data_IF_554059077451
#
_entry.id   IF_554059077451
#
_cell.length_a   1.000
_cell.length_b   1.000
_cell.length_c   1.000
_cell.angle_alpha   90.00
_cell.angle_beta   90.00
_cell.angle_gamma   90.00
#
_symmetry.space_group_name_H-M   'P 1'
#
loop_
_entity.id
_entity.type
_entity.pdbx_description
1 polymer ?
#
# COMPACT_ATOMS: atom_id res chain seq x y z
N UNK A 1 6.25 34.49 30.57
CA UNK A 1 5.53 34.61 29.16
C UNK A 1 6.63 34.60 27.55
N UNK A 2 7.49 34.50 27.35
CA UNK A 2 8.38 34.26 26.13
C UNK A 2 8.69 32.97 25.99
N UNK A 3 8.64 32.31 27.24
CA UNK A 3 9.10 30.88 27.52
C UNK A 3 8.09 29.98 27.27
N UNK A 4 7.03 30.33 27.86
CA UNK A 4 5.86 29.25 27.36
C UNK A 4 5.24 29.45 25.82
N UNK A 5 5.61 30.35 25.22
CA UNK A 5 5.19 30.82 23.35
C UNK A 5 6.31 30.41 22.98
N UNK A 6 7.65 30.30 23.49
CA UNK A 6 8.36 28.93 22.47
C UNK A 6 8.49 27.51 22.42
N UNK A 7 8.04 27.34 24.23
CA UNK A 7 7.31 25.69 24.43
C UNK A 7 6.45 25.76 23.29
N UNK A 8 4.90 26.51 23.26
CA UNK A 8 4.11 25.73 22.15
C UNK A 8 4.69 25.52 21.19
N UNK A 9 5.45 26.85 19.94
CA UNK A 9 5.60 26.83 18.94
C UNK A 9 6.44 25.39 18.66
N UNK A 10 7.28 24.80 19.68
CA UNK A 10 8.02 23.78 19.56
C UNK A 10 7.37 22.13 19.65
N UNK A 11 6.51 22.72 20.67
CA UNK A 11 5.32 21.47 20.75
C UNK A 11 4.13 21.24 19.22
N UNK A 12 3.77 22.49 18.37
CA UNK A 12 3.11 22.71 17.58
C UNK A 12 4.48 21.55 16.41
N UNK A 13 5.52 22.30 16.44
CA UNK A 13 6.32 21.70 15.39
C UNK A 13 6.42 19.83 15.88
N UNK A 14 7.02 19.59 16.88
CA UNK A 14 7.38 18.33 16.91
C UNK A 14 5.54 17.28 16.60
N UNK A 15 4.02 18.00 17.32
CA UNK A 15 3.46 17.54 16.41
C UNK A 15 3.14 17.54 14.88
N UNK A 16 3.35 18.73 14.61
CA UNK A 16 3.61 18.17 12.86
C UNK A 16 4.60 16.99 12.05
N UNK A 17 5.46 17.15 12.59
CA UNK A 17 6.43 15.97 12.30
C UNK A 17 5.42 14.66 12.95
N UNK A 18 5.38 14.26 13.74
CA UNK A 18 4.15 13.15 14.44
C UNK A 18 3.08 13.07 13.53
N UNK A 19 2.61 13.98 13.14
CA UNK A 19 1.39 13.98 12.05
C UNK A 19 2.06 13.41 10.49
N UNK A 20 3.38 13.88 10.47
CA UNK A 20 3.55 13.45 8.49
C UNK A 20 4.27 12.21 8.82
N UNK A 21 4.89 11.86 9.72
CA UNK A 21 5.34 10.71 10.20
C UNK A 21 4.35 9.02 10.24
N UNK A 22 3.23 9.73 10.98
CA UNK A 22 1.81 8.61 11.12
C UNK A 22 1.27 9.14 9.83
N UNK A 23 1.04 9.66 9.10
CA UNK A 23 0.46 9.36 7.49
C UNK A 23 1.71 9.23 6.62
N UNK A 24 2.74 8.89 6.67
CA UNK A 24 3.49 8.61 5.91
C UNK A 24 3.49 6.47 6.28
N UNK A 25 3.82 6.61 7.51
CA UNK A 25 3.62 5.07 7.78
C UNK A 25 2.14 4.51 7.37
N UNK A 26 0.64 4.96 7.83
CA UNK A 26 -0.22 4.56 7.13
C UNK A 26 -0.24 4.53 5.63
N UNK A 27 0.07 5.22 4.76
CA UNK A 27 0.01 5.10 3.18
C UNK A 27 1.15 4.10 2.72
N UNK A 28 1.85 4.12 3.53
CA UNK A 28 2.74 3.07 3.66
C UNK A 28 2.16 1.09 3.54
N UNK A 29 1.29 1.00 4.71
CA UNK A 29 0.55 0.14 4.51
C UNK A 29 -0.88 0.27 3.50
N UNK A 30 -1.21 1.28 3.48
CA UNK A 30 -2.13 1.28 2.43
C UNK A 30 -1.47 0.67 0.94
N UNK A 31 -0.64 1.02 0.84
CA UNK A 31 0.01 0.72 -0.38
C UNK A 31 0.40 -1.39 -0.14
N UNK A 32 0.29 -1.65 0.66
CA UNK A 32 0.98 -2.38 1.05
C UNK A 32 -0.25 -3.58 0.99
N UNK A 33 -1.26 -3.03 1.70
CA UNK A 33 -2.90 -3.88 1.49
C UNK A 33 -3.03 -3.77 0.02
N UNK A 34 -2.67 -2.89 -0.69
CA UNK A 34 -3.55 -3.00 -2.20
C UNK A 34 -2.82 -4.00 -2.74
N UNK A 35 -1.32 -3.80 -2.46
CA UNK A 35 -0.28 -4.99 -2.96
C UNK A 35 -1.07 -6.09 -2.93
N UNK A 36 -1.02 -6.62 -1.99
CA UNK A 36 -1.38 -7.69 -1.58
C UNK A 36 -2.90 -7.99 -1.92
N UNK A 37 -3.65 -7.19 -1.50
CA UNK A 37 -4.95 -7.18 -2.45
C UNK A 37 -4.84 -7.87 -3.97
N UNK A 38 -4.44 -7.38 -4.67
CA UNK A 38 -3.86 -7.43 -5.95
C UNK A 38 -3.47 -8.42 -6.29
N UNK A 39 -2.59 -8.54 -5.70
CA UNK A 39 -1.71 -10.09 -5.92
C UNK A 39 -2.84 -11.62 -5.79
N UNK A 40 -3.63 -11.31 -4.65
CA UNK A 40 -4.19 -12.48 -4.29
C UNK A 40 -5.65 -12.03 -5.24
N UNK A 41 -5.85 -11.55 -5.71
CA UNK A 41 -6.46 -11.53 -7.18
C UNK A 41 -6.15 -12.11 -8.22
N UNK A 42 -5.32 -11.42 -8.49
CA UNK A 42 -4.57 -12.21 -9.92
C UNK A 42 -3.58 -13.23 -9.50
N UNK A 43 -3.43 -14.29 -8.39
CA UNK A 43 -3.04 -15.09 -8.20
C UNK A 43 -4.42 -16.18 -8.83
N UNK A 44 -5.50 -16.27 -7.83
CA UNK A 44 -6.45 -16.46 -7.77
C UNK A 44 -7.39 -16.66 -9.47
N UNK A 45 -7.02 -15.48 -10.03
CA UNK A 45 -7.86 -15.22 -11.65
C UNK A 45 -6.59 -16.35 -12.60
N UNK A 46 -5.37 -15.97 -12.06
CA UNK A 46 -4.43 -17.01 -13.15
C UNK A 46 -4.83 -18.58 -12.59
N UNK A 47 -5.19 -19.25 -11.55
CA UNK A 47 -5.36 -20.08 -11.22
C UNK A 47 -6.56 -20.62 -12.22
N UNK A 48 -7.62 -20.14 -12.01
CA UNK A 48 -8.73 -20.55 -12.66
C UNK A 48 -8.96 -20.57 -13.93
N UNK A 49 -8.35 -19.90 -14.81
CA UNK A 49 -7.99 -18.97 -16.16
C UNK A 49 -7.07 -20.69 -16.50
N UNK A 50 -6.29 -20.99 -15.43
CA UNK A 50 -5.05 -21.88 -16.00
C UNK A 50 -5.99 -23.50 -16.27
N UNK A 51 -6.95 -23.78 -15.06
CA UNK A 51 -7.62 -24.48 -14.96
C UNK A 51 -8.79 -24.89 -16.04
N UNK A 52 -9.30 -23.62 -16.63
CA UNK A 52 -10.39 -23.71 -17.76
C UNK A 52 -9.70 -23.86 -19.20
N UNK A 53 -8.20 -23.09 -18.86
CA UNK A 53 -7.51 -23.75 -20.46
C UNK A 53 -7.10 -24.95 -20.57
N UNK A 54 -6.81 -25.59 -19.58
CA UNK A 54 -6.65 -27.06 -19.49
C UNK A 54 -7.96 -28.01 -20.02
N UNK A 55 -8.95 -27.48 -19.08
CA UNK A 55 -10.06 -28.32 -19.60
C UNK A 55 -10.40 -28.27 -21.07
N UNK A 56 -10.26 -27.10 -21.02
CA UNK A 56 -10.87 -26.97 -22.96
C UNK A 56 -9.76 -27.38 -24.11
N UNK A 57 -8.61 -28.07 -23.28
CA UNK A 57 -7.43 -28.62 -23.91
C UNK A 57 -7.53 -30.00 -23.83
N UNK A 58 -8.32 -30.33 -23.00
CA UNK A 58 -8.34 -32.28 -22.60
C UNK A 58 -8.91 -32.73 -23.88
N UNK A 59 -10.02 -32.52 -24.40
CA UNK A 59 -10.49 -33.38 -25.91
C UNK A 59 -9.28 -33.46 -27.22
N UNK A 60 -8.32 -32.03 -27.40
CA UNK A 60 -7.42 -32.13 -28.20
C UNK A 60 -6.39 -32.96 -27.41
N UNK A 61 -5.75 -33.05 -26.55
CA UNK A 61 -4.74 -34.10 -26.28
C UNK A 61 -5.71 -35.75 -26.27
N UNK A 62 -6.75 -35.98 -26.20
CA UNK A 62 -6.64 -36.71 -26.44
C UNK A 62 -6.90 -37.88 -27.11
N UNK A 63 -7.64 -36.88 -28.28
CA UNK A 63 -7.53 -36.89 -30.01
C UNK A 63 -6.74 -36.79 -30.72
N UNK A 64 -5.68 -36.18 -30.17
CA UNK A 64 -4.67 -35.43 -31.42
C UNK A 64 -3.46 -36.43 -31.04
N UNK A 65 -3.00 -35.71 -29.44
CA UNK A 65 -1.96 -36.41 -29.12
C UNK A 65 -1.95 -37.43 -28.26
N UNK A 66 -3.00 -38.41 -28.55
CA UNK A 66 -3.08 -39.97 -27.82
C UNK A 66 -3.16 -40.20 -26.54
N UNK A 67 -3.38 -39.35 -25.41
CA UNK A 67 -3.22 -39.02 -24.22
C UNK A 67 -4.11 -39.69 -24.05
N UNK A 68 -4.46 -40.77 -22.64
CA UNK A 68 -5.30 -41.57 -21.92
C UNK A 68 -5.42 -41.68 -20.89
N UNK A 69 -6.60 -41.17 -19.96
CA UNK A 69 -6.47 -41.44 -18.83
C UNK A 69 -7.66 -41.98 -18.11
N UNK A 70 -7.62 -42.85 -17.56
CA UNK A 70 -8.39 -43.33 -16.47
C UNK A 70 -8.95 -43.79 -15.23
N UNK A 71 -10.01 -43.81 -14.38
CA UNK A 71 -9.57 -44.59 -13.12
C UNK A 71 -9.23 -46.18 -13.56
N UNK A 72 -8.39 -46.99 -13.00
CA UNK A 72 -7.81 -48.26 -12.94
C UNK A 72 -8.95 -49.26 -12.15
N UNK A 73 -8.91 -48.37 -10.80
CA UNK A 73 -10.01 -48.86 -9.92
C UNK A 73 -9.78 -47.38 -8.75
N UNK A 74 -11.27 -47.41 -7.91
CA UNK A 74 -11.78 -46.47 -7.38
C UNK A 74 -10.52 -45.15 -6.96
N UNK A 75 -9.53 -45.93 -6.27
CA UNK A 75 -7.98 -45.40 -5.90
C UNK A 75 -6.87 -45.08 -6.59
N UNK A 76 -7.31 -45.88 -7.88
CA UNK A 76 -6.06 -45.97 -9.06
C UNK A 76 -6.38 -44.77 -10.04
N UNK A 77 -5.48 -43.57 -10.30
CA UNK A 77 -5.49 -42.90 -11.42
C UNK A 77 -4.46 -43.48 -12.29
N UNK A 78 -4.94 -44.14 -13.72
CA UNK A 78 -3.73 -44.67 -14.62
C UNK A 78 -4.10 -43.36 -15.56
N UNK A 79 -2.70 -42.98 -16.68
CA UNK A 79 -2.51 -42.39 -17.65
C UNK A 79 -1.65 -43.38 -18.53
N UNK A 80 -1.74 -42.84 -19.88
CA UNK A 80 -1.12 -43.38 -20.95
C UNK A 80 -0.91 -42.37 -21.85
N UNK A 81 0.68 -42.32 -22.34
CA UNK A 81 1.33 -41.17 -23.58
C UNK A 81 2.68 -41.92 -24.09
N UNK A 82 2.55 -41.65 -24.95
CA UNK A 82 3.96 -42.02 -25.94
C UNK A 82 4.39 -43.46 -25.28
N UNK A 83 3.76 -44.40 -25.15
CA UNK A 83 3.58 -45.81 -24.68
C UNK A 83 4.12 -46.43 -23.20
N UNK A 84 4.33 -44.82 -22.10
CA UNK A 84 4.32 -45.05 -21.28
C UNK A 84 3.14 -44.86 -20.50
N UNK A 85 2.56 -46.17 -19.87
CA UNK A 85 1.97 -46.17 -18.91
C UNK A 85 2.53 -45.84 -17.14
N UNK A 86 1.24 -44.76 -16.56
CA UNK A 86 1.65 -44.67 -15.11
C UNK A 86 0.72 -44.69 -14.54
N UNK A 87 0.50 -45.45 -13.23
CA UNK A 87 -0.23 -45.14 -12.20
C UNK A 87 -0.16 -44.65 -10.96
N UNK A 88 -1.41 -44.00 -10.12
CA UNK A 88 -0.91 -43.16 -9.08
C UNK A 88 -2.28 -43.58 -8.21
N UNK A 89 -2.06 -43.82 -7.15
CA UNK A 89 -3.38 -43.81 -5.67
C UNK A 89 -3.51 -42.62 -5.58
N UNK A 90 -4.78 -42.16 -5.47
CA UNK A 90 -5.96 -40.97 -5.18
C UNK A 90 -6.38 -41.28 -4.29
N UNK A 91 -7.24 -40.79 -3.52
CA UNK A 91 -8.17 -40.60 -2.05
C UNK A 91 -9.29 -39.59 -2.35
N UNK A 92 -9.29 -38.93 -3.45
CA UNK A 92 -10.49 -37.56 -3.94
C UNK A 92 -10.99 -38.04 -5.34
N UNK A 93 -11.79 -37.63 -5.73
CA UNK A 93 -12.53 -37.63 -7.15
C UNK A 93 -11.72 -35.69 -7.58
N UNK A 94 -11.60 -35.02 -6.42
CA UNK A 94 -10.67 -33.55 -6.52
C UNK A 94 -9.53 -34.11 -6.89
N UNK A 95 -8.83 -34.76 -6.31
CA UNK A 95 -7.35 -34.95 -7.14
C UNK A 95 -7.30 -35.86 -8.53
N UNK A 96 -8.24 -36.82 -8.40
CA UNK A 96 -8.16 -37.10 -9.91
C UNK A 96 -8.90 -36.09 -11.09
N UNK A 97 -9.50 -34.96 -11.16
CA UNK A 97 -9.79 -33.74 -11.84
C UNK A 97 -8.10 -33.51 -11.97
N UNK A 98 -7.64 -32.70 -10.59
CA UNK A 98 -6.29 -31.90 -10.11
C UNK A 98 -5.15 -32.45 -11.17
N UNK A 99 -5.11 -34.08 -11.57
CA UNK A 99 -3.97 -35.13 -11.95
C UNK A 99 -4.18 -34.73 -13.47
N UNK A 100 -5.82 -35.17 -13.74
CA UNK A 100 -6.09 -35.25 -14.71
C UNK A 100 -5.52 -33.82 -16.10
N UNK A 101 -5.39 -32.53 -15.35
CA UNK A 101 -5.27 -31.21 -15.50
C UNK A 101 -3.66 -31.38 -16.07
N UNK A 102 -2.82 -31.85 -14.95
CA UNK A 102 -1.16 -32.06 -14.79
C UNK A 102 -0.94 -32.59 -15.96
N UNK A 103 -1.48 -33.72 -16.26
CA UNK A 103 -1.23 -34.64 -17.19
C UNK A 103 -1.29 -33.94 -18.77
N UNK A 104 -2.55 -33.25 -18.50
CA UNK A 104 -2.78 -33.04 -20.09
C UNK A 104 -2.21 -31.42 -20.27
N UNK A 105 -1.69 -30.91 -19.13
CA UNK A 105 0.03 -29.63 -19.12
C UNK A 105 1.21 -30.77 -19.81
N UNK A 106 1.72 -31.77 -18.64
CA UNK A 106 2.78 -32.26 -19.54
C UNK A 106 2.86 -32.72 -20.88
N UNK A 107 1.56 -33.39 -21.67
CA UNK A 107 1.53 -33.68 -22.47
C UNK A 107 0.98 -32.79 -23.63
N UNK A 108 0.82 -31.49 -23.45
CA UNK A 108 0.58 -30.51 -24.40
C UNK A 108 1.94 -29.28 -24.36
N UNK A 109 3.17 -29.78 -23.41
CA UNK A 109 4.00 -29.13 -23.32
C UNK A 109 5.15 -29.92 -23.77
N UNK A 110 5.32 -31.09 -23.80
CA UNK A 110 6.11 -31.69 -24.54
C UNK A 110 6.22 -31.77 -25.90
N UNK A 111 4.73 -31.37 -26.45
CA UNK A 111 4.58 -31.37 -27.89
C UNK A 111 4.50 -30.25 -28.23
N UNK A 112 5.00 -29.33 -27.75
CA UNK A 112 5.43 -27.67 -27.88
C UNK A 112 3.91 -27.01 -28.48
N UNK A 113 2.43 -27.85 -28.26
CA UNK A 113 0.85 -27.29 -28.01
C UNK A 113 0.91 -26.38 -27.04
N UNK A 114 1.57 -25.85 -25.93
CA UNK A 114 1.51 -25.08 -24.88
C UNK A 114 1.14 -23.50 -25.61
N UNK A 115 0.16 -23.31 -25.68
CA UNK A 115 -0.23 -21.33 -26.46
C UNK A 115 -0.07 -20.64 -25.18
N UNK A 116 1.17 -20.15 -24.85
CA UNK A 116 1.10 -19.15 -23.40
C UNK A 116 0.86 -17.76 -24.09
N UNK A 117 0.63 -17.34 -25.28
CA UNK A 117 -0.01 -15.80 -25.77
C UNK A 117 -1.42 -16.29 -25.22
N UNK A 118 -2.14 -17.57 -25.83
CA UNK A 118 -3.80 -17.77 -25.31
C UNK A 118 -4.02 -17.55 -24.74
N UNK A 119 -2.96 -18.60 -23.08
CA UNK A 119 -3.14 -18.21 -21.66
C UNK A 119 -3.01 -16.41 -21.53
N UNK A 120 -2.26 -15.93 -21.63
CA UNK A 120 -1.98 -14.63 -21.78
C UNK A 120 -3.49 -13.81 -22.23
N UNK A 121 -3.79 -13.76 -23.08
CA UNK A 121 -5.17 -13.24 -23.84
C UNK A 121 -6.28 -13.22 -22.83
N UNK A 122 -6.31 -14.79 -22.44
CA UNK A 122 -7.77 -15.44 -21.97
C UNK A 122 -7.34 -14.50 -20.34
N UNK A 123 -6.04 -14.51 -19.39
CA UNK A 123 -6.40 -14.28 -18.01
C UNK A 123 -6.25 -12.88 -18.44
N UNK A 124 -5.87 -11.77 -19.10
CA UNK A 124 -6.08 -10.37 -19.93
C UNK A 124 -7.80 -10.28 -19.44
N UNK A 125 -8.53 -10.67 -19.76
CA UNK A 125 -9.76 -10.34 -20.23
C UNK A 125 -10.61 -10.97 -19.36
N UNK A 126 -10.17 -12.17 -18.61
CA UNK A 126 -10.73 -12.11 -17.11
C UNK A 126 -10.26 -11.56 -15.70
N UNK A 127 -8.87 -10.42 -15.63
CA UNK A 127 -8.57 -9.37 -14.98
C UNK A 127 -9.24 -8.41 -15.35
N UNK A 128 -9.71 -8.17 -16.56
CA UNK A 128 -10.65 -6.50 -16.82
C UNK A 128 -11.87 -6.70 -16.35
N UNK A 129 -12.76 -8.10 -16.40
CA UNK A 129 -13.93 -8.36 -15.78
C UNK A 129 -13.90 -8.02 -14.26
N UNK A 130 -12.59 -7.97 -13.28
CA UNK A 130 -12.72 -7.79 -12.47
C UNK A 130 -11.29 -6.09 -12.14
N UNK A 131 -11.85 -5.37 -12.94
CA UNK A 131 -11.40 -4.27 -13.04
C UNK A 131 -10.04 -3.75 -12.80
N UNK A 132 -9.10 -4.89 -13.25
CA UNK A 132 -7.93 -5.04 -13.50
C UNK A 132 -7.30 -4.46 -15.10
N UNK A 133 -7.01 -3.05 -16.10
CA UNK A 133 -6.91 -2.90 -16.74
C UNK A 133 -5.06 -3.48 -16.96
N UNK A 134 -4.53 -3.68 -16.63
CA UNK A 134 -3.03 -4.06 -16.80
C UNK A 134 -3.03 -4.98 -17.54
N UNK A 135 -1.97 -5.51 -18.71
CA UNK A 135 -1.33 -6.74 -19.10
C UNK A 135 -0.36 -7.31 -18.59
N UNK A 136 -0.88 -8.94 -18.11
CA UNK A 136 0.31 -9.30 -17.26
C UNK A 136 1.08 -9.74 -18.40
N UNK A 137 2.27 -10.35 -18.07
CA UNK A 137 3.64 -10.83 -18.42
C UNK A 137 3.18 -12.16 -18.20
N UNK A 138 3.18 -13.62 -18.88
CA UNK A 138 3.16 -14.69 -18.74
C UNK A 138 4.73 -15.14 -18.09
N UNK A 139 5.24 -15.96 -17.78
CA UNK A 139 6.52 -16.87 -17.22
C UNK A 139 6.46 -17.60 -16.75
N UNK A 140 6.57 -19.07 -17.98
CA UNK A 140 7.23 -20.24 -17.54
C UNK A 140 8.30 -20.42 -16.93
N UNK A 141 8.75 -21.03 -16.01
CA UNK A 141 10.09 -21.46 -15.25
C UNK A 141 10.54 -23.03 -15.25
N UNK A 142 11.75 -23.36 -15.48
CA UNK A 142 11.91 -24.57 -14.94
C UNK A 142 11.91 -24.70 -13.43
N UNK A 143 11.90 -25.98 -12.66
CA UNK A 143 13.09 -25.66 -11.20
C UNK A 143 14.18 -25.11 -11.38
N UNK A 144 15.06 -25.28 -11.76
CA UNK A 144 16.48 -24.60 -12.06
C UNK A 144 16.15 -23.28 -12.55
N UNK A 145 14.87 -22.39 -12.15
CA UNK A 145 14.76 -20.88 -12.81
C UNK A 145 14.77 -20.72 -13.80
N UNK A 146 15.49 -21.21 -15.02
CA UNK A 146 15.41 -21.18 -16.18
C UNK A 146 13.94 -20.40 -16.99
N UNK A 147 13.78 -19.58 -17.33
CA UNK A 147 12.88 -19.44 -18.16
C UNK A 147 12.44 -19.92 -19.89
N UNK A 148 11.52 -20.73 -19.51
CA UNK A 148 11.21 -21.93 -20.93
C UNK A 148 10.44 -21.15 -21.67
N UNK A 149 9.39 -20.41 -21.15
CA UNK A 149 8.13 -19.82 -21.83
C UNK A 149 8.25 -18.44 -21.44
N UNK A 150 7.72 -17.51 -22.41
CA UNK A 150 7.26 -16.33 -22.27
C UNK A 150 6.17 -15.60 -23.28
N UNK A 151 5.33 -15.43 -22.26
CA UNK A 151 3.81 -14.20 -23.65
C UNK A 151 4.29 -13.20 -24.31
N UNK A 152 5.55 -12.61 -24.03
CA UNK A 152 5.68 -11.04 -24.95
C UNK A 152 7.86 -11.66 -24.30
N UNK A 153 8.53 -11.07 -25.66
CA UNK A 153 9.94 -10.61 -25.58
C UNK A 153 10.37 -9.78 -24.51
N UNK A 154 9.41 -8.68 -23.74
CA UNK A 154 9.65 -7.50 -23.10
C UNK A 154 10.88 -8.36 -21.98
N UNK A 155 12.09 -7.55 -21.63
CA UNK A 155 12.55 -7.61 -20.48
C UNK A 155 12.27 -7.23 -19.20
N UNK A 156 11.81 -7.91 -18.70
CA UNK A 156 11.54 -8.33 -16.99
C UNK A 156 12.16 -7.36 -16.50
N UNK A 157 11.43 -5.56 -16.13
CA UNK A 157 11.72 -4.64 -15.26
C UNK A 157 12.08 -5.50 -14.12
N UNK A 158 12.90 -5.65 -13.01
CA UNK A 158 13.40 -6.10 -11.29
C UNK A 158 11.96 -5.41 -10.68
N UNK A 159 11.34 -4.45 -10.97
CA UNK A 159 10.37 -3.53 -10.18
C UNK A 159 9.04 -4.05 -10.28
N UNK A 160 8.63 -5.12 -10.66
CA UNK A 160 7.46 -5.73 -11.54
C UNK A 160 6.82 -6.03 -9.97
N UNK A 161 5.62 -6.47 -10.14
CA UNK A 161 4.65 -7.31 -8.89
C UNK A 161 4.63 -8.44 -10.00
N UNK A 162 5.21 -9.52 -8.96
CA UNK A 162 4.88 -10.54 -9.61
C UNK A 162 3.53 -11.75 -8.01
N UNK A 163 2.98 -12.41 -9.51
CA UNK A 163 2.24 -13.50 -8.79
C UNK A 163 2.53 -14.43 -8.14
N UNK A 164 2.24 -15.51 -6.77
CA UNK A 164 2.49 -16.37 -6.28
C UNK A 164 2.88 -17.42 -7.29
N UNK A 165 4.11 -18.08 -7.19
CA UNK A 165 4.25 -19.34 -8.19
C UNK A 165 3.31 -20.15 -8.47
N UNK A 166 2.42 -20.54 -9.53
CA UNK A 166 1.89 -21.94 -9.54
C UNK A 166 2.69 -23.01 -10.18
N UNK A 167 2.59 -23.81 -9.31
CA UNK A 167 3.07 -25.42 -10.02
C UNK A 167 2.36 -26.05 -11.14
N UNK A 168 3.05 -26.67 -12.31
CA UNK A 168 3.08 -27.10 -13.36
C UNK A 168 3.26 -28.50 -13.78
N UNK A 169 2.27 -29.34 -14.38
CA UNK A 169 2.62 -30.61 -14.04
C UNK A 169 2.61 -31.67 -12.88
N UNK A 170 2.87 -33.08 -13.56
CA UNK A 170 2.93 -34.34 -12.73
C UNK A 170 3.65 -33.95 -11.76
N UNK A 171 4.97 -33.78 -12.42
CA UNK A 171 5.89 -33.78 -11.25
C UNK A 171 6.31 -32.45 -11.18
N UNK A 172 5.72 -31.17 -11.12
CA UNK A 172 5.82 -30.05 -10.56
C UNK A 172 7.18 -29.36 -11.00
N UNK A 173 7.63 -29.63 -12.57
CA UNK A 173 8.92 -29.59 -12.92
C UNK A 173 8.67 -28.18 -13.49
N UNK A 174 7.58 -27.52 -13.67
CA UNK A 174 6.96 -25.90 -14.00
C UNK A 174 6.39 -24.87 -13.28
N UNK A 175 6.99 -23.87 -13.19
CA UNK A 175 6.42 -22.87 -12.57
C UNK A 175 5.78 -22.12 -13.36
N UNK A 176 4.47 -21.01 -13.10
CA UNK A 176 4.05 -19.58 -14.21
C UNK A 176 4.03 -19.01 -12.79
N UNK A 177 4.21 -18.15 -13.13
CA UNK A 177 4.29 -16.88 -12.82
C UNK A 177 3.52 -15.96 -13.65
N UNK A 178 2.45 -14.69 -13.36
CA UNK A 178 2.53 -13.82 -13.84
C UNK A 178 3.38 -12.62 -13.53
N UNK A 179 3.29 -11.55 -14.35
CA UNK A 179 4.27 -10.42 -14.09
C UNK A 179 3.48 -8.75 -14.35
N UNK A 180 3.28 -7.68 -13.43
CA UNK A 180 2.15 -6.51 -13.71
C UNK A 180 3.60 -5.69 -13.13
N UNK A 181 3.81 -4.77 -14.54
CA UNK A 181 4.26 -2.98 -14.59
C UNK A 181 4.08 -2.59 -13.21
N UNK A 182 4.85 -1.57 -12.11
CA UNK A 182 4.64 -1.25 -11.21
C UNK A 182 3.46 0.00 -11.34
N UNK A 183 3.46 0.95 -12.47
CA UNK A 183 2.18 1.72 -13.01
C UNK A 183 0.91 1.52 -11.95
N UNK A 184 0.55 0.51 -12.25
CA UNK A 184 -0.69 0.26 -11.90
C UNK A 184 -1.37 0.34 -10.11
N UNK A 185 0.00 0.38 -9.29
CA UNK A 185 -0.24 0.72 -7.84
C UNK A 185 -0.43 2.08 -7.46
N UNK A 186 -0.15 3.00 -8.55
CA UNK A 186 -0.43 4.84 -8.22
C UNK A 186 -1.36 4.94 -8.64
N UNK A 187 -2.25 4.50 -9.69
CA UNK A 187 -3.83 4.64 -10.00
C UNK A 187 -4.58 3.90 -9.10
N UNK A 188 -4.46 2.82 -8.50
CA UNK A 188 -5.54 2.20 -7.55
C UNK A 188 -5.44 3.14 -5.84
N UNK A 189 -4.12 3.65 -5.94
CA UNK A 189 -3.54 4.60 -5.38
C UNK A 189 -4.29 6.05 -4.98
N UNK A 190 -4.42 6.90 -6.68
CA UNK A 190 -5.17 8.02 -6.62
C UNK A 190 -6.28 8.53 -5.93
N UNK A 191 -6.87 7.64 -5.88
CA UNK A 191 -8.06 7.59 -4.56
C UNK A 191 -7.43 8.67 -3.27
N UNK A 192 -6.82 7.39 -2.84
CA UNK A 192 -6.82 7.52 -1.37
C UNK A 192 -5.33 9.06 -1.21
N UNK A 193 -4.28 9.18 -2.35
CA UNK A 193 -4.08 10.25 -2.57
C UNK A 193 -4.33 11.67 -2.66
N UNK A 194 -6.00 11.74 -3.38
CA UNK A 194 -6.49 13.11 -2.96
C UNK A 194 -6.86 13.05 -1.50
N UNK A 195 -7.15 12.10 -0.90
CA UNK A 195 -8.14 12.29 0.33
C UNK A 195 -6.90 13.02 1.32
N UNK A 196 -5.28 12.25 0.79
CA UNK A 196 -4.58 12.54 2.24
C UNK A 196 -4.31 14.11 1.68
N UNK A 197 -3.87 14.52 0.41
CA UNK A 197 -3.66 16.05 -0.32
C UNK A 197 -4.40 16.75 0.98
N UNK A 198 -6.07 16.26 1.15
CA UNK A 198 -6.69 17.38 1.30
C UNK A 198 -6.71 17.32 3.02
N UNK A 199 -6.17 16.61 3.68
CA UNK A 199 -5.79 16.40 4.76
C UNK A 199 -4.86 17.21 5.50
N UNK A 200 -3.90 17.15 4.21
CA UNK A 200 -2.40 18.30 4.52
C UNK A 200 -2.84 19.36 4.05
N UNK A 201 -3.55 19.81 3.15
CA UNK A 201 -3.14 21.37 3.11
C UNK A 201 -4.66 21.99 3.90
N UNK A 202 -5.81 20.97 4.86
CA UNK A 202 -6.33 21.29 5.66
C UNK A 202 -5.72 21.42 7.67
N UNK A 203 -4.13 20.67 7.30
CA UNK A 203 -3.60 20.83 8.82
C UNK A 203 -2.92 22.10 8.64
N UNK A 204 -2.43 22.18 7.51
CA UNK A 204 -1.69 23.59 6.88
C UNK A 204 -2.16 25.04 7.47
N UNK A 205 -3.76 24.76 7.04
CA UNK A 205 -4.26 25.88 7.08
C UNK A 205 -4.66 26.14 8.92
N UNK A 206 -4.44 24.93 9.82
CA UNK A 206 -4.98 25.00 10.80
C UNK A 206 -3.50 25.74 11.42
N UNK A 207 -2.58 24.89 11.35
CA UNK A 207 -1.34 25.46 12.16
C UNK A 207 -1.21 26.88 11.24
N UNK A 208 -1.26 27.73 10.07
CA UNK A 208 -1.66 29.15 10.16
C UNK A 208 -1.82 30.54 10.61
N UNK A 209 -3.63 29.26 11.21
CA UNK A 209 -4.64 30.34 11.91
C UNK A 209 -4.07 29.84 13.47
N UNK A 210 -3.74 28.80 14.04
CA UNK A 210 -2.64 29.12 14.92
C UNK A 210 -1.81 29.91 15.33
N UNK A 211 -0.67 30.25 14.33
CA UNK A 211 0.25 30.82 14.05
C UNK A 211 -0.26 32.70 14.23
N UNK A 212 -1.04 32.79 13.80
CA UNK A 212 -1.97 34.56 13.47
C UNK A 212 -2.76 34.52 14.59
N UNK A 213 -3.57 33.19 15.66
CA UNK A 213 -3.82 33.43 16.89
C UNK A 213 -2.88 33.66 17.94
N UNK A 214 -1.81 33.42 17.89
CA UNK A 214 -0.63 33.68 18.77
C UNK A 214 0.05 34.96 18.76
N UNK A 215 -0.08 35.15 17.20
CA UNK A 215 0.73 36.35 17.17
C UNK A 215 -0.24 37.45 17.60
N UNK A 216 -1.63 37.73 17.28
CA UNK A 216 -2.81 38.52 17.94
C UNK A 216 -2.61 38.62 19.63
N UNK A 217 -2.74 37.24 20.14
CA UNK A 217 -2.60 37.39 21.55
C UNK A 217 -1.60 37.80 22.11
N UNK A 218 -0.19 37.39 21.02
CA UNK A 218 1.14 38.75 21.85
C UNK A 218 0.93 40.27 21.59
N UNK A 219 0.38 40.57 20.36
CA UNK A 219 0.49 42.10 20.71
C UNK A 219 -0.80 42.48 21.28
N UNK A 220 -1.65 41.84 21.56
CA UNK A 220 -2.98 42.39 22.60
C UNK A 220 -2.36 42.30 24.07
N UNK A 221 -0.99 41.24 24.66
CA UNK A 221 -0.54 41.11 26.05
C UNK A 221 0.41 42.42 25.99
N UNK A 222 1.25 42.47 24.69
CA UNK A 222 2.02 43.84 24.87
C UNK A 222 1.46 45.58 25.06
N UNK A 223 0.57 45.29 24.16
CA UNK A 223 -0.50 46.74 24.32
C UNK A 223 -0.67 47.17 25.87
N UNK A 224 -1.43 45.44 26.55
CA UNK A 224 -1.95 45.72 27.57
C UNK A 224 -1.01 46.26 28.81
N UNK A 225 0.65 45.46 28.44
CA UNK A 225 1.81 45.63 29.41
C UNK A 225 2.48 46.91 29.29
N UNK A 226 2.56 47.75 28.11
CA UNK A 226 2.43 49.18 28.24
C UNK A 226 1.36 49.95 28.65
N UNK A 227 0.26 49.68 28.55
CA UNK A 227 -1.07 50.30 29.41
C UNK A 227 -0.79 50.34 30.74
N UNK A 228 -0.60 49.16 31.29
CA UNK A 228 -0.26 49.25 32.66
C UNK A 228 1.16 49.69 33.45
N UNK A 229 2.21 50.19 32.31
CA UNK A 229 3.49 50.91 32.48
C UNK A 229 3.12 52.45 32.76
N UNK A 230 2.52 52.99 31.55
CA UNK A 230 1.75 54.12 31.98
C UNK A 230 1.13 54.27 32.86
N UNK A 231 0.11 53.75 32.84
CA UNK A 231 -0.42 54.34 34.54
C UNK A 231 0.15 54.31 35.63
N UNK A 232 1.33 53.24 35.79
CA UNK A 232 2.08 53.10 37.20
C UNK A 232 3.11 54.39 37.44
N UNK A 233 3.23 54.84 35.44
CA UNK A 233 3.94 56.21 35.41
C UNK A 233 3.23 57.49 36.17
N UNK A 234 2.19 57.51 35.43
CA UNK A 234 1.37 58.42 36.38
C UNK A 234 1.06 58.78 37.72
N UNK A 235 0.52 57.31 38.16
CA UNK A 235 0.21 57.26 39.38
C UNK A 235 1.71 57.34 40.31
N UNK A 236 2.68 57.30 40.07
CA UNK A 236 3.50 57.66 40.70
C UNK A 236 4.13 58.90 40.68
N UNK A 237 3.87 60.10 39.96
CA UNK A 237 3.66 61.34 40.45
C UNK A 237 2.76 62.37 41.31
N UNK A 238 1.27 61.62 41.45
CA UNK A 238 0.60 62.24 42.06
C UNK A 238 0.90 61.63 43.57
N UNK A 239 1.53 60.52 43.82
CA UNK A 239 1.90 59.69 45.13
C UNK A 239 3.55 60.57 45.61
N UNK A 240 4.45 60.95 44.77
CA UNK A 240 5.21 61.49 44.90
C UNK A 240 5.22 63.18 45.66
N UNK A 241 4.02 63.68 45.11
CA UNK A 241 3.71 65.13 45.21
C UNK A 241 3.29 64.96 46.99
N UNK A 242 2.00 63.54 46.91
CA UNK A 242 1.44 63.79 48.62
C UNK A 242 2.19 63.27 49.35
N UNK A 243 3.63 62.51 48.86
CA UNK A 243 4.63 62.39 49.84
C UNK A 243 5.63 63.44 50.13
N UNK A 244 5.74 64.06 49.51
CA UNK A 244 6.32 65.62 49.21
C UNK A 244 5.38 66.73 50.17
N UNK A 245 4.38 66.57 50.07
CA UNK A 245 3.72 67.41 51.23
C UNK A 245 3.67 67.25 52.36
N UNK A 246 3.10 65.61 52.84
CA UNK A 246 3.45 65.08 53.65
C UNK A 246 4.40 65.49 54.78
N UNK A 247 5.43 64.84 54.07
CA UNK A 247 6.65 65.79 54.46
C UNK A 247 7.01 66.91 54.81
N UNK A 248 6.61 67.89 53.93
CA UNK A 248 6.59 69.22 54.20
C UNK A 248 5.84 69.59 55.35
N UNK A 249 4.53 69.02 55.82
CA UNK A 249 3.82 69.38 56.97
C UNK A 249 4.11 68.81 58.18
N UNK A 250 5.03 67.72 58.26
CA UNK A 250 5.92 67.24 59.36
C UNK A 250 6.99 67.65 60.21
N UNK A 251 7.43 68.82 58.55
CA UNK A 251 8.85 69.36 59.10
C UNK A 251 8.20 70.54 60.13
N UNK A 252 7.23 71.41 59.10
CA UNK A 252 6.64 72.43 59.82
C UNK A 252 5.89 72.36 61.16
N UNK A 253 5.48 70.84 61.25
CA UNK A 253 4.95 71.07 62.62
C UNK A 253 6.10 71.19 64.22
N UNK A 254 7.25 70.24 64.11
CA UNK A 254 8.76 70.28 64.43
C UNK A 254 9.35 71.64 64.44
N UNK A 255 9.75 72.50 63.76
CA UNK A 255 9.73 73.99 63.64
C UNK A 255 8.45 74.99 64.61
N UNK A 256 7.66 74.75 65.12
CA UNK A 256 6.27 74.94 66.16
C UNK A 256 6.46 74.40 67.38
N UNK A 257 7.28 73.48 67.45
CA UNK A 257 7.26 72.90 68.93
C UNK A 257 9.01 73.03 69.65
N UNK A 258 9.65 73.92 68.86
CA UNK A 258 10.81 74.49 69.45
C UNK A 258 10.87 76.10 70.21
#
# INVERSE_FOLDING_TARGET
MKSRIRIMGRLSVVLLICVLLGQGAWMYRVREMKVDEFRKTADYVLQDIIQIFLDNQAPFAIKKLKLGYSLANEDEFCWKYNNTEKRLKINSMEKYISLGRQVVYDCLFENKCLDIQKIAVLYHKALQEKGISESPYLIIKGLDGNKLLLSDKLNVEPNNITTSPLNLGYDYKHQITASFKLPFVFRALKGVLWIELLFLIGFVICLVWQWNSIKMTLRSVRVQTMGIAHLEHELKKPLATMISAIGGMLKRKESVLC
#
